data_IF_825515544380
#
_entry.id   IF_825515544380
#
_cell.length_a   1.000
_cell.length_b   1.000
_cell.length_c   1.000
_cell.angle_alpha   90.00
_cell.angle_beta   90.00
_cell.angle_gamma   90.00
#
_symmetry.space_group_name_H-M   'P 1'
#
loop_
_entity.id
_entity.type
_entity.pdbx_description
1 polymer ?
#
# COMPACT_ATOMS: atom_id res chain seq x y z
N UNK A 1 -12.12 1.39 10.51
CA UNK A 1 -10.67 1.85 10.45
C UNK A 1 -9.80 1.47 9.04
N UNK A 2 -9.38 3.17 8.74
CA UNK A 2 -8.53 3.28 7.81
C UNK A 2 -7.09 3.17 8.40
N UNK A 3 -5.93 2.86 7.93
CA UNK A 3 -4.77 2.88 7.93
C UNK A 3 -4.04 3.38 6.94
N UNK A 4 -3.53 4.81 6.57
CA UNK A 4 -2.72 5.69 5.70
C UNK A 4 -1.31 5.12 5.78
N UNK A 5 -0.51 4.61 4.96
CA UNK A 5 1.18 4.55 4.90
C UNK A 5 1.92 4.93 4.24
N UNK A 6 2.83 5.85 4.38
CA UNK A 6 3.42 7.10 3.56
C UNK A 6 5.33 6.39 3.82
N UNK A 7 5.24 5.67 4.65
CA UNK A 7 6.46 5.49 4.58
C UNK A 7 6.94 4.54 2.99
N UNK A 8 8.46 4.80 3.02
CA UNK A 8 8.90 4.72 1.68
C UNK A 8 8.72 2.98 1.90
N UNK A 9 8.84 1.88 2.70
CA UNK A 9 8.89 0.86 2.90
C UNK A 9 7.28 0.40 2.73
N UNK A 10 6.86 -0.37 1.61
CA UNK A 10 5.44 -1.31 1.92
C UNK A 10 5.10 -2.00 3.49
N UNK A 11 3.96 -1.34 4.13
CA UNK A 11 3.58 -1.34 5.31
C UNK A 11 3.07 -3.28 5.57
N UNK A 12 4.10 -3.84 5.05
CA UNK A 12 3.87 -4.80 5.04
C UNK A 12 3.22 -6.08 6.67
N UNK A 13 3.46 -6.13 7.43
CA UNK A 13 2.86 -6.26 8.60
C UNK A 13 1.74 -6.11 9.15
N UNK A 14 1.31 -4.80 8.75
CA UNK A 14 -0.43 -3.98 9.05
C UNK A 14 -1.22 -4.83 8.31
N UNK A 15 0.06 -5.14 6.63
CA UNK A 15 -1.71 -5.53 5.55
C UNK A 15 -1.56 -6.98 6.01
N UNK A 16 -0.76 -7.41 6.18
CA UNK A 16 -1.12 -9.07 7.02
C UNK A 16 -1.64 -9.58 7.60
N UNK A 17 -1.75 -8.42 9.16
CA UNK A 17 -2.35 -8.30 10.14
C UNK A 17 -3.62 -8.38 9.99
N UNK A 18 -4.34 -7.61 8.60
CA UNK A 18 -5.62 -7.39 8.28
C UNK A 18 -6.06 -7.96 6.93
N UNK A 19 -5.30 -8.58 6.39
CA UNK A 19 -5.61 -8.92 5.11
C UNK A 19 -6.94 -9.70 4.37
N UNK A 20 -7.52 -10.42 5.36
CA UNK A 20 -8.76 -11.11 5.26
C UNK A 20 -10.36 -10.05 5.79
N UNK A 21 -9.97 -9.38 6.23
CA UNK A 21 -11.00 -8.79 7.08
C UNK A 21 -11.45 -7.47 6.37
N UNK A 22 -12.97 -6.81 6.61
CA UNK A 22 -13.48 -5.73 5.72
C UNK A 22 -13.53 -4.63 6.93
N UNK A 23 -13.03 -4.71 8.01
CA UNK A 23 -13.01 -3.57 8.94
C UNK A 23 -11.87 -2.73 9.34
N UNK A 24 -10.84 -2.97 8.61
CA UNK A 24 -9.38 -1.89 8.49
C UNK A 24 -8.93 -2.08 6.96
N UNK A 25 -9.02 -1.25 6.56
CA UNK A 25 -8.58 -0.78 4.75
C UNK A 25 -6.96 -0.32 5.45
N UNK A 26 -5.86 -0.98 4.50
CA UNK A 26 -4.89 -0.57 4.87
C UNK A 26 -4.22 -0.03 3.25
N UNK A 27 -3.94 1.47 3.58
CA UNK A 27 -3.54 2.42 1.81
C UNK A 27 -1.91 2.17 2.06
N UNK A 28 -1.36 1.93 0.94
CA UNK A 28 0.13 1.79 1.29
C UNK A 28 0.59 2.50 -0.58
N UNK A 29 1.50 3.78 -0.13
CA UNK A 29 2.51 4.34 -1.01
C UNK A 29 3.83 3.87 -0.85
N UNK A 30 4.76 3.17 -1.90
CA UNK A 30 6.33 2.82 -1.62
C UNK A 30 6.82 2.32 -2.47
N UNK A 31 7.95 2.07 -2.77
CA UNK A 31 8.92 2.01 -3.75
C UNK A 31 8.82 0.23 -3.85
N UNK A 32 8.93 0.02 -5.04
CA UNK A 32 8.29 -1.37 -5.58
C UNK A 32 9.24 -2.35 -6.54
N UNK A 33 9.86 -2.78 -6.60
CA UNK A 33 11.04 -3.41 -7.76
C UNK A 33 12.50 -3.72 -7.05
N UNK A 34 13.27 -4.52 -6.11
CA UNK A 34 14.67 -4.90 -5.88
C UNK A 34 14.43 -4.12 -4.61
N UNK A 35 13.71 -3.86 -3.55
CA UNK A 35 13.27 -3.26 -2.21
C UNK A 35 12.66 -3.92 -1.41
N UNK A 36 13.31 -3.57 -0.14
CA UNK A 36 12.42 -4.23 1.12
C UNK A 36 11.24 -3.91 0.96
N UNK A 37 10.17 -4.57 1.56
CA UNK A 37 10.01 -5.89 2.03
C UNK A 37 9.88 -6.91 0.83
N UNK A 38 9.37 -6.39 -0.48
CA UNK A 38 9.21 -7.02 -1.90
C UNK A 38 7.61 -7.03 -1.65
N UNK A 39 7.08 -7.38 -1.07
CA UNK A 39 5.48 -7.34 -1.30
C UNK A 39 5.09 -6.14 -1.57
N UNK A 40 3.35 -5.71 -1.72
CA UNK A 40 2.83 -5.01 -1.94
C UNK A 40 2.61 -4.17 -3.59
N UNK A 41 2.69 -5.39 -4.52
CA UNK A 41 2.62 -5.65 -5.82
C UNK A 41 1.14 -4.62 -5.89
N UNK A 42 0.79 -3.98 -7.15
CA UNK A 42 -0.04 -3.40 -7.65
C UNK A 42 -1.85 -4.99 -7.54
N UNK A 43 -1.12 -6.13 -7.51
CA UNK A 43 -2.26 -7.02 -7.19
C UNK A 43 -2.89 -7.40 -6.20
N UNK A 44 -1.89 -6.99 -5.04
CA UNK A 44 -2.13 -7.48 -3.69
C UNK A 44 -3.15 -6.50 -2.92
N UNK A 45 -4.29 -6.89 -3.25
CA UNK A 45 -5.53 -6.41 -3.36
C UNK A 45 -6.49 -7.55 -1.97
N UNK A 46 -5.84 -7.87 -1.06
CA UNK A 46 -6.14 -8.53 -0.16
C UNK A 46 -7.13 -9.98 0.02
N UNK A 47 -7.75 -10.91 0.88
CA UNK A 47 -8.43 -11.85 0.73
C UNK A 47 -9.46 -12.14 1.33
N UNK A 48 -10.50 -13.15 1.30
CA UNK A 48 -11.42 -13.29 1.44
C UNK A 48 -12.34 -12.42 1.48
N UNK A 49 -13.22 -12.08 3.13
CA UNK A 49 -13.69 -10.46 3.46
C UNK A 49 -12.59 -9.44 3.08
N UNK A 50 -11.83 -9.61 3.30
CA UNK A 50 -10.46 -8.53 3.25
C UNK A 50 -10.44 -7.96 1.49
N UNK A 51 -10.45 -8.60 0.32
CA UNK A 51 -10.54 -8.46 -0.67
C UNK A 51 -11.17 -7.20 -1.40
N UNK A 52 -10.37 -6.48 -1.65
CA UNK A 52 -10.57 -5.00 -2.49
C UNK A 52 -10.49 -4.30 -0.43
N UNK A 53 -10.04 -4.30 0.47
CA UNK A 53 -9.41 -3.27 1.47
C UNK A 53 -7.93 -3.72 1.94
N UNK A 54 -6.99 -3.70 0.61
CA UNK A 54 -5.72 -3.81 0.78
C UNK A 54 -5.53 -2.68 -0.60
N UNK A 55 -4.94 -1.54 -0.27
CA UNK A 55 -5.22 -0.79 -1.60
C UNK A 55 -3.05 -0.19 -1.66
N UNK A 56 -2.29 -1.18 -2.62
CA UNK A 56 -1.11 -0.24 -2.79
C UNK A 56 -0.66 -0.10 -4.44
N UNK A 57 0.27 1.40 -4.05
CA UNK A 57 0.86 2.20 -4.66
C UNK A 57 2.17 2.19 -5.05
N UNK A 58 2.52 0.66 -5.38
CA UNK A 58 3.86 0.88 -5.98
C UNK A 58 4.63 1.94 -6.93
N UNK A 59 5.51 2.91 -6.42
CA UNK A 59 6.22 3.45 -7.53
C UNK A 59 7.98 3.19 -7.34
N UNK A 60 8.24 3.69 -8.08
CA UNK A 60 10.09 4.10 -8.74
C UNK A 60 10.67 4.94 -7.91
N UNK A 61 11.87 5.14 -8.05
CA UNK A 61 12.55 6.21 -7.87
C UNK A 61 12.34 7.23 -8.43
N UNK A 62 12.60 8.61 -7.76
CA UNK A 62 12.87 9.65 -7.94
C UNK A 62 11.13 10.41 -7.94
N UNK A 63 10.11 10.04 -7.59
CA UNK A 63 8.98 10.43 -7.20
C UNK A 63 9.02 11.80 -6.61
N UNK A 64 8.51 13.05 -7.26
CA UNK A 64 8.84 14.32 -6.44
C UNK A 64 7.58 14.70 -5.49
N UNK A 65 7.41 16.34 -4.85
CA UNK A 65 6.55 16.10 -4.01
C UNK A 65 5.13 16.64 -5.58
N UNK A 66 5.45 17.10 -6.04
CA UNK A 66 3.92 17.80 -7.25
C UNK A 66 3.44 16.33 -7.82
N UNK A 67 4.41 15.02 -7.89
CA UNK A 67 3.61 13.63 -8.13
C UNK A 67 2.87 12.92 -7.09
N UNK A 68 3.53 13.24 -6.00
CA UNK A 68 3.31 12.48 -4.96
C UNK A 68 1.78 13.34 -4.31
N UNK A 69 1.81 14.69 -4.37
CA UNK A 69 0.33 15.13 -4.18
C UNK A 69 -0.90 15.02 -5.27
N UNK A 70 -0.01 14.68 -6.69
CA UNK A 70 -1.56 14.91 -7.43
C UNK A 70 -2.02 12.91 -7.35
N UNK A 71 -1.22 11.85 -6.89
CA UNK A 71 -1.91 10.75 -6.87
C UNK A 71 -2.33 10.58 -5.37
N UNK A 72 -1.73 11.35 -4.01
CA UNK A 72 -2.61 11.54 -2.75
C UNK A 72 -3.58 12.13 -2.37
N UNK A 73 -3.73 13.21 -3.49
CA UNK A 73 -5.21 13.75 -3.44
C UNK A 73 -5.83 14.14 -4.59
N UNK A 74 -6.33 13.24 -5.56
CA UNK A 74 -6.45 13.37 -6.79
C UNK A 74 -8.15 14.17 -6.86
#
# INVERSE_FOLDING_TARGET
VLYVDIDVHHGDGVEEAFYTTDRVMTCSFHKYGDFFPGTGELKDIGAGRGKYYAVNVPLRDGITDESYQSIFVP
#
